data_IF_427523701209
#
_entry.id   IF_427523701209
#
_cell.length_a   1.000
_cell.length_b   1.000
_cell.length_c   1.000
_cell.angle_alpha   90.00
_cell.angle_beta   90.00
_cell.angle_gamma   90.00
#
_symmetry.space_group_name_H-M   'P 1'
#
loop_
_entity.id
_entity.type
_entity.pdbx_description
1 polymer ?
#
# COMPACT_ATOMS: atom_id res chain seq x y z
N UNK A 1 -41.47 19.74 -10.77
CA UNK A 1 -40.38 20.30 -11.62
C UNK A 1 -38.99 19.60 -11.48
N UNK A 2 -38.64 18.91 -12.48
CA UNK A 2 -37.38 18.00 -12.48
C UNK A 2 -36.27 18.76 -12.15
N UNK A 3 -35.65 18.44 -10.45
CA UNK A 3 -34.55 19.12 -10.15
C UNK A 3 -33.51 18.93 -10.81
N UNK A 4 -33.38 20.02 -11.82
CA UNK A 4 -32.05 20.11 -12.80
C UNK A 4 -30.59 20.31 -11.36
N UNK A 5 -29.84 18.95 -11.40
CA UNK A 5 -28.44 19.27 -10.87
C UNK A 5 -27.63 20.40 -11.47
N UNK A 6 -27.01 21.54 -10.55
CA UNK A 6 -25.97 21.75 -10.54
C UNK A 6 -24.64 21.48 -11.32
N UNK A 7 -24.35 22.11 -12.50
CA UNK A 7 -23.31 21.60 -13.41
C UNK A 7 -22.19 21.25 -12.37
N UNK A 8 -21.77 20.31 -12.36
CA UNK A 8 -20.41 19.41 -10.94
C UNK A 8 -19.42 18.21 -12.38
N UNK A 9 -18.04 18.87 -11.48
CA UNK A 9 -17.17 17.51 -11.83
C UNK A 9 -17.03 16.84 -10.86
N UNK A 10 -17.30 15.37 -11.26
CA UNK A 10 -17.28 14.50 -9.62
C UNK A 10 -15.48 13.69 -10.10
N UNK A 11 -15.12 14.08 -8.71
CA UNK A 11 -13.79 12.94 -9.08
C UNK A 11 -13.08 12.93 -7.47
N UNK A 12 -13.24 11.52 -6.97
CA UNK A 12 -12.66 10.68 -5.78
C UNK A 12 -11.36 10.24 -6.31
N UNK A 13 -10.20 10.69 -5.89
CA UNK A 13 -8.92 10.16 -6.22
C UNK A 13 -8.72 9.02 -5.20
N UNK A 14 -9.08 8.51 -4.12
CA UNK A 14 -9.26 7.24 -3.49
C UNK A 14 -10.16 6.17 -3.74
N UNK A 15 -11.25 6.95 -4.46
CA UNK A 15 -12.71 5.51 -4.97
C UNK A 15 -12.97 5.14 -3.19
N UNK A 16 -13.85 4.16 -4.10
CA UNK A 16 -14.47 3.39 -2.51
C UNK A 16 -12.93 2.60 -2.03
N UNK A 17 -12.13 2.68 -1.25
CA UNK A 17 -11.10 1.81 -0.54
C UNK A 17 -11.91 1.29 0.61
N UNK A 18 -11.39 -0.10 0.62
CA UNK A 18 -10.33 -0.92 -0.09
C UNK A 18 -11.22 -1.74 -1.55
N UNK A 19 -12.32 -1.55 -1.96
CA UNK A 19 -12.72 -2.73 -2.64
C UNK A 19 -13.33 -2.18 -3.89
N UNK A 20 -13.64 -1.23 -4.28
CA UNK A 20 -14.19 -0.76 -5.28
C UNK A 20 -13.43 0.54 -6.11
N UNK A 21 -13.36 0.14 -7.23
CA UNK A 21 -13.19 1.71 -8.22
C UNK A 21 -14.54 2.42 -8.10
N UNK A 22 -14.27 3.83 -7.69
CA UNK A 22 -15.49 4.41 -7.72
C UNK A 22 -16.13 5.28 -9.21
N UNK A 23 -14.73 4.38 -10.76
CA UNK A 23 -15.10 4.93 -11.86
C UNK A 23 -14.58 6.55 -11.87
N UNK A 24 -14.69 7.12 -11.38
CA UNK A 24 -14.01 8.63 -10.85
C UNK A 24 -13.21 8.70 -9.85
N UNK A 25 -12.42 7.75 -10.32
CA UNK A 25 -10.80 7.56 -8.99
C UNK A 25 -9.72 7.45 -9.90
N UNK A 26 -8.71 7.74 -8.92
CA UNK A 26 -6.99 7.52 -9.47
C UNK A 26 -6.55 6.07 -9.64
N UNK A 27 -5.97 5.94 -10.66
CA UNK A 27 -5.21 4.57 -10.34
C UNK A 27 -3.83 4.52 -10.87
N UNK A 28 -2.55 4.19 -10.15
CA UNK A 28 -2.92 3.61 -8.60
C UNK A 28 -3.02 5.04 -7.68
N UNK A 29 -3.52 4.40 -6.08
CA UNK A 29 -4.04 5.62 -5.45
C UNK A 29 -3.16 5.99 -5.10
N UNK A 30 -1.63 5.53 -4.95
CA UNK A 30 -0.48 5.27 -4.18
C UNK A 30 0.47 5.24 -5.10
N UNK A 31 0.81 6.35 -5.89
CA UNK A 31 2.24 5.94 -6.98
C UNK A 31 3.58 6.06 -6.57
N UNK A 32 3.85 4.76 -6.77
CA UNK A 32 5.51 5.03 -6.93
C UNK A 32 5.71 5.52 -8.04
N UNK A 33 7.49 5.46 -8.24
CA UNK A 33 7.89 5.87 -8.98
C UNK A 33 8.21 5.18 -10.35
N UNK A 34 7.75 5.79 -12.11
CA UNK A 34 7.84 4.91 -13.10
C UNK A 34 6.47 4.35 -13.36
N UNK A 35 5.48 4.69 -12.42
CA UNK A 35 3.89 3.81 -11.95
C UNK A 35 3.40 4.69 -12.84
N UNK A 36 2.21 4.13 -14.33
CA UNK A 36 1.56 5.27 -14.76
C UNK A 36 0.14 5.43 -14.21
N UNK A 37 -0.08 7.08 -14.17
CA UNK A 37 -0.85 7.25 -12.92
C UNK A 37 -2.00 7.91 -14.14
N UNK A 38 -3.24 7.13 -14.11
CA UNK A 38 -4.35 7.65 -14.56
C UNK A 38 -5.27 8.08 -13.60
N UNK A 39 -6.16 9.53 -14.10
CA UNK A 39 -7.18 9.71 -13.12
C UNK A 39 -8.72 9.74 -14.38
N UNK A 40 -9.79 9.16 -13.18
CA UNK A 40 -10.91 9.77 -14.19
C UNK A 40 -12.19 10.31 -13.19
N UNK A 41 -12.71 11.13 -14.42
CA UNK A 41 -13.82 11.88 -13.68
C UNK A 41 -14.87 12.03 -14.58
N UNK A 42 -16.39 11.91 -14.10
CA UNK A 42 -17.27 12.50 -14.37
C UNK A 42 -18.04 13.97 -14.53
N UNK A 43 -18.26 14.33 -15.57
CA UNK A 43 -18.90 15.75 -15.48
C UNK A 43 -20.15 15.92 -16.04
N UNK A 44 -20.71 16.37 -15.41
CA UNK A 44 -22.26 16.75 -15.42
C UNK A 44 -22.88 18.19 -15.60
N UNK A 45 -23.79 18.02 -16.30
CA UNK A 45 -24.80 19.50 -16.25
C UNK A 45 -24.56 20.62 -17.00
N UNK A 46 -23.18 20.29 -17.78
CA UNK A 46 -23.07 21.16 -19.30
C UNK A 46 -22.71 20.88 -20.19
N UNK A 47 -23.05 21.45 -21.78
CA UNK A 47 -22.49 21.00 -23.25
C UNK A 47 -20.95 21.34 -23.04
N UNK A 48 -20.29 20.23 -22.98
CA UNK A 48 -19.27 19.98 -22.71
C UNK A 48 -18.49 20.45 -24.23
N UNK A 49 -17.17 21.28 -23.59
CA UNK A 49 -16.29 21.96 -24.64
C UNK A 49 -14.98 21.37 -24.28
N UNK A 50 -13.61 21.75 -24.71
CA UNK A 50 -12.52 21.07 -23.82
C UNK A 50 -12.78 20.70 -22.54
N UNK A 51 -11.93 19.49 -21.98
CA UNK A 51 -12.05 18.66 -20.47
C UNK A 51 -10.37 18.52 -20.71
N UNK A 52 -9.67 19.06 -19.57
CA UNK A 52 -8.13 18.84 -19.23
C UNK A 52 -8.05 18.78 -17.95
N UNK A 53 -6.90 18.18 -17.77
CA UNK A 53 -6.52 17.74 -16.31
C UNK A 53 -5.50 19.44 -16.64
N UNK A 54 -5.07 19.87 -15.60
CA UNK A 54 -3.94 20.82 -15.01
C UNK A 54 -3.06 20.31 -14.50
N UNK A 55 -1.85 19.78 -14.52
CA UNK A 55 -0.96 19.54 -13.64
C UNK A 55 -0.16 19.52 -13.26
N UNK A 56 0.52 20.29 -11.65
CA UNK A 56 1.63 20.76 -11.37
C UNK A 56 2.50 19.99 -11.14
N UNK A 57 3.93 19.50 -11.64
CA UNK A 57 4.67 18.72 -10.94
C UNK A 57 6.15 19.61 -10.47
N UNK A 58 5.72 19.49 -8.80
CA UNK A 58 7.19 19.80 -8.59
C UNK A 58 7.16 21.77 -8.89
N UNK A 59 6.04 22.68 -9.49
CA UNK A 59 5.84 23.84 -9.63
C UNK A 59 6.24 24.00 -11.34
N UNK A 60 6.10 22.96 -11.80
CA UNK A 60 6.18 22.57 -13.51
C UNK A 60 4.53 22.55 -14.14
N UNK A 61 3.83 23.33 -14.45
CA UNK A 61 2.62 23.21 -15.02
C UNK A 61 2.32 22.61 -16.39
N UNK A 62 1.82 21.53 -16.80
CA UNK A 62 1.18 21.21 -18.12
C UNK A 62 -0.18 20.63 -17.73
N UNK A 63 -0.86 21.15 -19.55
CA UNK A 63 -2.37 20.72 -19.91
C UNK A 63 -1.96 19.06 -20.59
N UNK A 64 -3.45 18.27 -19.98
CA UNK A 64 -3.59 16.83 -20.02
C UNK A 64 -4.61 17.28 -20.82
N UNK A 65 -5.26 16.63 -22.22
CA UNK A 65 -6.42 16.66 -22.86
C UNK A 65 -7.14 15.45 -21.87
N UNK A 66 -8.10 15.38 -21.68
CA UNK A 66 -9.29 14.27 -21.23
C UNK A 66 -9.87 13.33 -22.52
N UNK A 67 -9.77 12.34 -22.40
CA UNK A 67 -10.28 11.73 -23.55
C UNK A 67 -11.56 11.07 -23.13
N UNK A 68 -12.84 11.47 -23.71
CA UNK A 68 -14.09 10.85 -23.34
C UNK A 68 -14.20 9.18 -23.44
N UNK A 69 -14.23 9.02 -22.84
CA UNK A 69 -15.39 7.45 -22.41
C UNK A 69 -16.31 6.99 -23.07
N UNK A 70 -16.93 6.41 -24.39
CA UNK A 70 -17.83 6.30 -24.81
C UNK A 70 -18.49 4.89 -23.98
N UNK A 71 -17.89 3.82 -23.82
CA UNK A 71 -18.08 2.74 -23.35
C UNK A 71 -18.25 2.23 -21.65
N UNK A 72 -18.95 3.31 -20.95
CA UNK A 72 -18.99 3.25 -19.68
C UNK A 72 -19.92 2.14 -19.45
N UNK A 73 -19.81 1.05 -19.17
CA UNK A 73 -20.79 0.36 -18.01
C UNK A 73 -20.51 0.80 -16.99
N UNK A 74 -21.35 1.93 -15.94
CA UNK A 74 -21.27 1.75 -14.64
C UNK A 74 -22.11 0.50 -14.06
N UNK A 75 -21.42 -0.31 -13.64
CA UNK A 75 -22.05 -1.28 -12.52
C UNK A 75 -21.88 -0.64 -11.01
N UNK A 76 -23.14 0.43 -11.12
CA UNK A 76 -23.22 1.25 -9.89
C UNK A 76 -24.13 0.06 -9.09
N UNK A 77 -23.19 -1.14 -8.48
CA UNK A 77 -23.96 -1.46 -7.23
C UNK A 77 -25.06 -1.12 -6.19
N UNK A 78 -24.82 0.11 -6.17
CA UNK A 78 -25.13 1.20 -5.70
C UNK A 78 -26.75 1.73 -5.84
N UNK A 79 -27.02 1.48 -6.98
CA UNK A 79 -28.77 1.57 -7.09
C UNK A 79 -28.91 0.58 -7.12
N UNK A 80 -30.07 0.67 -5.93
CA UNK A 80 -31.86 -0.37 -5.80
C UNK A 80 -32.35 0.25 -7.34
N UNK A 81 -32.85 -0.76 -7.98
CA UNK A 81 -33.66 -0.48 -9.33
C UNK A 81 -34.92 0.20 -8.97
N UNK A 82 -34.62 1.22 -8.25
CA UNK A 82 -36.12 2.41 -7.77
C UNK A 82 -35.52 3.36 -7.13
N UNK A 83 -34.44 4.17 -7.97
CA UNK A 83 -34.31 5.81 -7.80
C UNK A 83 -33.02 5.86 -8.65
N UNK A 84 -33.37 6.58 -9.51
CA UNK A 84 -31.93 7.27 -10.42
C UNK A 84 -31.78 6.66 -11.28
N UNK A 85 -32.28 6.75 -12.40
CA UNK A 85 -31.52 6.96 -13.98
C UNK A 85 -30.44 7.65 -13.93
N UNK A 86 -29.55 6.95 -14.46
CA UNK A 86 -27.99 7.81 -15.09
C UNK A 86 -28.46 8.93 -15.73
N UNK A 87 -28.16 10.24 -15.01
CA UNK A 87 -28.11 11.53 -15.99
C UNK A 87 -27.94 11.20 -17.52
N UNK A 88 -28.90 11.28 -17.58
CA UNK A 88 -28.90 11.85 -19.51
C UNK A 88 -27.86 12.16 -20.08
N UNK A 89 -27.25 12.89 -19.33
CA UNK A 89 -25.98 13.94 -19.95
C UNK A 89 -24.27 13.82 -18.87
N UNK A 90 -24.63 12.57 -18.50
CA UNK A 90 -23.39 12.75 -17.22
C UNK A 90 -21.99 12.48 -18.45
N UNK A 91 -20.63 12.83 -18.91
CA UNK A 91 -19.99 12.75 -19.78
C UNK A 91 -19.04 11.76 -18.99
N UNK A 92 -18.21 10.93 -18.81
CA UNK A 92 -16.47 10.22 -17.96
C UNK A 92 -15.23 10.33 -19.32
N UNK A 93 -14.90 10.99 -18.27
CA UNK A 93 -13.68 11.49 -19.29
C UNK A 93 -12.20 10.63 -18.36
N UNK A 94 -11.33 10.27 -19.00
CA UNK A 94 -10.16 9.52 -18.36
C UNK A 94 -9.01 10.70 -18.82
N UNK A 95 -7.69 10.67 -18.04
CA UNK A 95 -6.90 11.72 -18.05
C UNK A 95 -5.64 10.79 -17.64
N UNK A 96 -4.87 10.80 -18.71
CA UNK A 96 -3.01 9.89 -18.46
C UNK A 96 -2.16 10.84 -18.43
N UNK A 97 -2.06 10.77 -16.46
CA UNK A 97 -1.42 11.89 -16.21
C UNK A 97 0.29 11.25 -16.67
N UNK A 98 0.23 10.43 -16.91
CA UNK A 98 1.87 9.91 -17.46
C UNK A 98 2.63 9.36 -15.86
N UNK A 99 3.97 9.33 -16.40
CA UNK A 99 4.74 8.81 -14.98
C UNK A 99 5.99 10.01 -15.03
N UNK A 100 5.95 9.34 -12.72
CA UNK A 100 6.92 10.44 -12.36
C UNK A 100 7.82 10.12 -11.41
N UNK A 101 8.79 10.81 -10.87
CA UNK A 101 9.97 9.99 -10.53
C UNK A 101 9.69 10.07 -9.17
N UNK A 102 10.38 9.57 -8.24
CA UNK A 102 10.28 9.04 -6.36
C UNK A 102 10.61 10.84 -5.96
N UNK A 103 9.91 10.87 -5.38
CA UNK A 103 9.73 12.11 -4.25
C UNK A 103 9.42 13.20 -5.29
N UNK A 104 8.70 13.62 -5.99
CA UNK A 104 7.41 13.91 -6.78
C UNK A 104 6.12 14.70 -6.35
N UNK A 105 6.25 15.72 -6.07
CA UNK A 105 5.09 16.71 -5.40
C UNK A 105 4.20 16.73 -6.81
N UNK A 106 3.24 15.81 -6.90
CA UNK A 106 2.16 16.12 -7.83
C UNK A 106 0.72 16.79 -7.32
N UNK A 107 0.33 17.94 -8.07
CA UNK A 107 -0.87 18.85 -8.13
C UNK A 107 -1.64 18.82 -9.37
N UNK A 108 -2.96 18.65 -9.38
CA UNK A 108 -3.90 18.46 -10.67
C UNK A 108 -5.45 18.95 -10.24
N UNK A 109 -5.66 19.40 -11.26
CA UNK A 109 -7.13 20.08 -11.10
C UNK A 109 -7.38 19.43 -12.76
N UNK A 110 -8.75 19.05 -12.32
CA UNK A 110 -9.99 18.93 -13.43
C UNK A 110 -10.99 19.87 -13.54
N UNK A 111 -10.53 20.71 -15.42
CA UNK A 111 -11.02 21.42 -15.62
C UNK A 111 -12.13 21.49 -16.85
N UNK A 112 -13.28 22.19 -17.14
CA UNK A 112 -14.24 21.67 -17.81
C UNK A 112 -14.88 23.18 -18.63
N UNK A 113 -14.63 23.62 -19.81
CA UNK A 113 -14.95 24.66 -20.65
C UNK A 113 -16.53 24.15 -21.21
N UNK A 114 -17.37 25.01 -20.70
CA UNK A 114 -18.74 25.01 -21.66
C UNK A 114 -18.73 25.97 -22.51
N UNK A 115 -19.32 25.07 -23.40
CA UNK A 115 -19.81 26.12 -25.28
C UNK A 115 -20.30 27.45 -24.62
N UNK A 116 -19.39 28.39 -24.75
CA UNK A 116 -20.39 29.58 -24.72
C UNK A 116 -20.02 30.41 -23.18
N UNK A 117 -19.95 29.69 -22.18
CA UNK A 117 -20.04 30.26 -21.07
C UNK A 117 -18.25 30.30 -20.32
N UNK A 118 -18.14 31.68 -20.32
CA UNK A 118 -16.97 32.51 -19.42
C UNK A 118 -16.59 32.14 -18.37
N UNK A 119 -17.56 31.35 -17.24
CA UNK A 119 -17.01 30.82 -16.04
C UNK A 119 -17.01 28.97 -16.28
N UNK A 120 -16.09 28.48 -16.64
CA UNK A 120 -15.49 26.97 -16.33
C UNK A 120 -15.59 26.58 -15.78
N UNK A 121 -15.90 25.24 -15.37
CA UNK A 121 -16.13 24.14 -13.78
C UNK A 121 -14.81 23.87 -13.18
N UNK A 122 -14.16 23.41 -11.94
CA UNK A 122 -13.44 22.52 -11.78
C UNK A 122 -13.20 21.45 -10.96
N UNK A 123 -12.66 20.72 -10.24
CA UNK A 123 -12.44 20.06 -9.33
C UNK A 123 -10.75 20.10 -9.13
N UNK A 124 -10.67 20.18 -7.57
CA UNK A 124 -9.17 20.29 -7.43
C UNK A 124 -8.51 21.58 -6.12
N UNK A 125 -7.77 21.95 -6.04
CA UNK A 125 -6.56 20.88 -5.85
C UNK A 125 -6.70 19.19 -5.73
N UNK A 126 -6.34 18.53 -6.47
CA UNK A 126 -5.86 16.81 -5.70
C UNK A 126 -4.44 16.89 -5.55
N UNK A 127 -4.10 16.12 -4.52
CA UNK A 127 -2.47 15.77 -4.74
C UNK A 127 -2.09 14.47 -4.31
N UNK A 128 -1.04 13.95 -4.55
CA UNK A 128 0.00 12.95 -4.08
C UNK A 128 1.12 12.69 -4.42
N UNK A 129 1.34 12.69 -3.43
CA UNK A 129 3.43 12.13 -3.18
C UNK A 129 3.69 10.61 -3.58
N UNK A 130 4.96 10.73 -4.69
CA UNK A 130 5.29 9.76 -5.39
C UNK A 130 6.55 9.19 -4.91
N UNK A 131 6.09 7.41 -4.32
CA UNK A 131 6.59 6.98 -3.13
C UNK A 131 7.76 6.19 -4.02
N UNK A 132 9.17 5.95 -3.47
CA UNK A 132 10.09 5.24 -3.82
C UNK A 132 10.10 4.00 -3.34
N UNK A 133 10.90 3.04 -3.94
CA UNK A 133 10.70 1.38 -3.70
C UNK A 133 12.20 1.00 -3.42
N UNK A 134 12.17 0.33 -2.51
CA UNK A 134 13.67 0.76 -1.52
C UNK A 134 13.56 -0.66 -0.80
N UNK A 135 15.18 -1.31 -1.33
CA UNK A 135 15.40 -2.74 -0.73
C UNK A 135 16.50 -2.68 0.12
N UNK A 136 16.48 -3.30 1.31
CA UNK A 136 17.65 -2.92 2.36
C UNK A 136 19.34 -4.25 1.83
N UNK A 137 20.18 -3.73 2.14
CA UNK A 137 20.73 -4.20 1.60
C UNK A 137 21.29 -5.60 2.52
N UNK A 138 21.98 -6.50 1.79
CA UNK A 138 22.73 -7.81 2.56
C UNK A 138 23.20 -6.88 3.14
N UNK A 139 23.78 -6.64 4.21
CA UNK A 139 24.47 -6.23 5.54
C UNK A 139 23.63 -5.41 6.12
N UNK A 140 24.05 -6.08 7.62
CA UNK A 140 23.12 -5.24 8.83
C UNK A 140 24.18 -5.05 9.73
N UNK A 141 24.93 -3.91 10.55
CA UNK A 141 25.49 -3.70 11.74
C UNK A 141 24.22 -4.04 13.04
N UNK A 142 24.93 -5.13 13.61
CA UNK A 142 24.39 -5.83 14.89
C UNK A 142 24.79 -5.17 16.45
N UNK A 143 24.13 -5.04 17.40
CA UNK A 143 24.01 -4.43 18.45
C UNK A 143 22.79 -5.44 19.40
N UNK A 144 23.34 -5.91 20.86
CA UNK A 144 22.97 -6.16 21.74
C UNK A 144 23.06 -5.10 23.21
N UNK A 145 21.77 -4.42 23.46
CA UNK A 145 22.06 -4.07 24.23
C UNK A 145 20.61 -4.16 25.34
N UNK A 146 20.44 -4.31 26.58
CA UNK A 146 19.04 -4.15 27.50
C UNK A 146 18.69 -5.50 27.00
N UNK A 147 18.69 -6.64 26.49
CA UNK A 147 17.86 -7.53 25.92
C UNK A 147 17.53 -7.46 24.45
N UNK A 148 17.83 -6.32 23.85
CA UNK A 148 17.20 -5.85 22.54
C UNK A 148 18.38 -6.21 21.43
N UNK A 149 17.86 -7.21 20.58
CA UNK A 149 19.17 -7.46 19.59
C UNK A 149 18.84 -6.40 18.61
N UNK A 150 19.28 -5.48 17.76
CA UNK A 150 19.05 -4.44 16.99
C UNK A 150 20.45 -4.44 15.66
N UNK A 151 19.29 -5.06 14.26
CA UNK A 151 20.15 -4.90 13.03
C UNK A 151 20.03 -4.04 12.23
N UNK A 152 20.57 -2.86 12.01
CA UNK A 152 20.32 -1.98 11.66
C UNK A 152 21.33 -1.55 9.92
N UNK A 153 21.08 -1.83 8.82
CA UNK A 153 21.23 -1.85 7.52
C UNK A 153 22.13 -0.64 7.31
N UNK A 154 22.64 -0.24 5.86
CA UNK A 154 22.90 0.73 5.36
C UNK A 154 21.52 1.96 5.02
N UNK A 155 22.48 3.33 5.32
CA UNK A 155 21.08 4.37 4.81
C UNK A 155 20.94 4.36 3.36
N UNK A 156 19.10 4.80 3.31
CA UNK A 156 18.77 4.60 1.99
C UNK A 156 17.80 6.12 1.82
N UNK A 157 18.72 6.88 1.50
CA UNK A 157 18.09 8.18 1.20
C UNK A 157 18.20 8.58 2.60
N UNK A 158 17.01 9.46 3.28
CA UNK A 158 16.91 9.52 4.24
C UNK A 158 16.90 8.76 5.62
N UNK A 159 16.80 7.28 4.68
CA UNK A 159 16.22 6.48 5.75
C UNK A 159 17.11 5.45 6.58
N UNK A 160 17.44 4.87 7.57
CA UNK A 160 17.81 4.26 8.21
C UNK A 160 16.66 3.00 8.78
N UNK A 161 17.16 1.83 8.04
CA UNK A 161 16.24 0.87 8.30
C UNK A 161 17.07 -0.08 9.24
N UNK A 162 15.81 0.04 10.12
CA UNK A 162 16.30 -0.91 11.97
C UNK A 162 15.14 -1.95 11.72
N UNK A 163 16.16 -3.30 12.27
CA UNK A 163 15.14 -4.91 12.82
C UNK A 163 15.81 -4.71 14.30
N UNK A 164 14.72 -4.26 15.04
CA UNK A 164 14.46 -4.66 16.73
C UNK A 164 14.22 -5.81 16.82
N UNK A 165 14.98 -6.77 17.82
CA UNK A 165 14.36 -7.84 18.22
C UNK A 165 14.59 -8.25 19.85
N UNK A 166 13.19 -8.83 20.60
CA UNK A 166 13.29 -8.81 21.61
C UNK A 166 12.27 -10.07 22.21
N UNK A 167 12.39 -10.27 23.33
CA UNK A 167 11.67 -11.62 23.63
C UNK A 167 10.39 -10.71 24.92
N UNK A 168 9.44 -11.12 25.04
CA UNK A 168 8.46 -10.49 26.26
C UNK A 168 7.42 -11.71 26.20
N UNK A 169 7.18 -12.05 26.86
CA UNK A 169 6.52 -13.20 27.45
C UNK A 169 6.47 -14.72 27.17
N UNK A 170 7.21 -15.21 26.51
CA UNK A 170 7.34 -16.33 25.50
C UNK A 170 7.46 -16.10 24.45
N UNK A 171 7.21 -14.91 23.85
CA UNK A 171 7.32 -14.51 22.59
C UNK A 171 8.23 -13.31 21.95
N UNK A 172 8.39 -13.99 20.36
CA UNK A 172 9.41 -13.30 20.04
C UNK A 172 8.73 -11.80 18.93
N UNK A 173 9.04 -10.66 19.13
CA UNK A 173 8.87 -9.47 19.02
C UNK A 173 10.05 -8.95 18.24
N UNK A 174 9.47 -8.62 16.70
CA UNK A 174 10.24 -8.01 15.78
C UNK A 174 9.54 -6.72 15.28
N UNK A 175 10.62 -5.59 15.67
CA UNK A 175 10.02 -4.07 15.11
C UNK A 175 10.65 -3.72 14.15
N UNK A 176 9.96 -3.80 12.50
CA UNK A 176 11.11 -2.90 11.20
C UNK A 176 10.99 -1.62 11.68
N UNK A 177 11.68 -0.38 11.26
CA UNK A 177 11.43 0.71 11.33
C UNK A 177 12.33 1.28 10.39
N UNK A 178 12.17 2.65 10.11
CA UNK A 178 12.85 3.95 9.25
C UNK A 178 13.21 4.76 10.08
N UNK A 179 14.78 4.68 10.86
CA UNK A 179 14.68 5.45 11.57
C UNK A 179 15.47 6.48 10.75
N UNK A 180 15.89 7.94 11.63
CA UNK A 180 16.39 9.03 10.50
C UNK A 180 17.72 9.02 11.26
N UNK A 181 17.87 8.28 12.11
CA UNK A 181 19.61 8.23 13.25
C UNK A 181 19.96 7.33 13.39
N UNK A 182 21.37 6.78 12.83
CA UNK A 182 22.11 5.60 12.96
C UNK A 182 22.44 5.37 14.72
N UNK A 183 22.56 4.30 15.01
CA UNK A 183 22.31 3.44 16.14
C UNK A 183 24.05 3.64 16.03
N UNK A 184 24.44 3.98 17.93
CA UNK A 184 25.86 3.73 18.00
C UNK A 184 25.87 2.22 18.01
N UNK A 185 26.61 1.48 17.11
CA UNK A 185 26.97 0.13 16.98
C UNK A 185 28.18 -0.13 18.01
N UNK A 186 28.87 0.37 18.79
CA UNK A 186 30.35 0.03 19.41
C UNK A 186 30.96 -0.74 18.63
N UNK A 187 31.63 -1.74 18.91
CA UNK A 187 32.19 -2.92 18.41
C UNK A 187 31.36 -3.58 17.72
N UNK A 188 31.39 -3.83 16.61
CA UNK A 188 30.53 -4.50 15.73
C UNK A 188 30.93 -6.24 15.87
N UNK A 189 29.91 -7.31 15.82
CA UNK A 189 30.15 -8.66 15.83
C UNK A 189 29.18 -8.72 14.45
N UNK A 190 29.53 -9.99 14.05
CA UNK A 190 28.90 -10.48 12.97
C UNK A 190 27.76 -11.40 13.05
N UNK A 191 28.00 -11.68 14.10
CA UNK A 191 26.66 -12.64 14.66
C UNK A 191 26.24 -12.67 16.28
N UNK A 192 25.19 -12.29 16.61
CA UNK A 192 24.75 -12.01 17.68
C UNK A 192 23.44 -13.41 17.92
N UNK A 193 22.74 -12.95 19.06
CA UNK A 193 21.83 -13.96 19.45
C UNK A 193 21.09 -13.75 20.62
N UNK A 194 19.98 -14.01 21.48
CA UNK A 194 19.14 -14.30 22.48
C UNK A 194 17.86 -14.89 22.69
N UNK A 195 17.69 -15.48 23.64
CA UNK A 195 17.52 -16.73 24.29
C UNK A 195 16.05 -16.14 25.31
N UNK A 196 15.33 -16.48 24.52
CA UNK A 196 14.42 -16.44 25.65
C UNK A 196 14.27 -17.32 26.44
N UNK A 197 13.94 -16.66 28.20
CA UNK A 197 14.16 -17.17 29.50
C UNK A 197 12.72 -18.13 29.48
N UNK A 198 11.81 -18.07 29.32
CA UNK A 198 10.75 -18.86 29.84
C UNK A 198 10.42 -19.93 28.86
N UNK A 199 10.77 -19.95 27.20
CA UNK A 199 10.77 -21.21 26.25
C UNK A 199 12.12 -21.96 25.95
N UNK A 200 13.21 -21.20 26.30
CA UNK A 200 14.41 -21.60 25.35
C UNK A 200 14.44 -21.64 24.42
N UNK A 201 13.70 -20.76 23.90
CA UNK A 201 13.64 -19.90 22.25
C UNK A 201 14.52 -19.67 21.95
N UNK A 202 15.54 -19.67 21.11
CA UNK A 202 16.80 -18.85 20.60
C UNK A 202 16.68 -18.45 18.81
N UNK A 203 17.08 -17.02 19.11
CA UNK A 203 16.95 -16.09 17.59
C UNK A 203 18.55 -16.04 17.67
N UNK A 204 19.16 -16.39 16.48
CA UNK A 204 20.51 -16.10 15.98
C UNK A 204 20.66 -15.36 14.97
N UNK A 205 21.42 -13.81 14.42
CA UNK A 205 21.07 -12.99 13.80
C UNK A 205 22.68 -13.01 13.10
N UNK A 206 22.85 -13.07 11.81
CA UNK A 206 23.99 -12.75 11.14
C UNK A 206 23.64 -11.36 10.39
N UNK A 207 24.92 -10.76 10.32
CA UNK A 207 24.90 -9.66 10.32
C UNK A 207 25.82 -9.65 8.57
N UNK A 208 26.04 -10.28 8.26
CA UNK A 208 26.68 -10.68 6.59
C UNK A 208 27.10 -11.50 6.09
N UNK A 209 26.32 -12.48 5.18
CA UNK A 209 24.55 -11.76 4.66
C UNK A 209 23.90 -11.70 5.80
N UNK A 210 22.95 -10.87 5.61
CA UNK A 210 22.13 -10.17 6.76
C UNK A 210 21.08 -11.49 6.72
N UNK A 211 20.93 -12.49 8.12
CA UNK A 211 20.34 -13.38 8.26
C UNK A 211 19.50 -13.87 9.46
N UNK A 212 18.59 -13.98 9.84
CA UNK A 212 18.00 -14.79 11.25
C UNK A 212 17.70 -16.22 11.02
N UNK A 213 17.68 -16.88 12.46
CA UNK A 213 17.17 -17.80 12.76
C UNK A 213 16.45 -17.85 13.74
N UNK A 214 15.18 -18.25 14.03
CA UNK A 214 14.58 -18.76 15.68
C UNK A 214 14.31 -20.37 15.47
N UNK A 215 15.14 -20.70 16.53
CA UNK A 215 15.16 -21.91 17.13
C UNK A 215 13.98 -22.70 18.14
N UNK A 216 13.71 -23.17 18.47
CA UNK A 216 13.24 -23.78 19.82
C UNK A 216 14.14 -24.07 20.32
N UNK A 217 13.77 -24.51 21.75
CA UNK A 217 14.40 -25.57 22.08
C UNK A 217 14.89 -26.86 22.02
N UNK A 218 14.15 -27.39 21.49
CA UNK A 218 14.03 -28.97 21.30
C UNK A 218 15.05 -28.60 19.70
N UNK A 219 15.50 -27.70 19.29
CA UNK A 219 16.09 -27.68 18.04
C UNK A 219 15.23 -27.60 16.59
N UNK A 220 13.90 -27.36 16.95
CA UNK A 220 13.03 -27.13 15.88
C UNK A 220 13.40 -25.69 15.23
N UNK A 221 13.81 -25.44 13.65
CA UNK A 221 13.40 -24.12 12.82
C UNK A 221 12.13 -23.34 13.29
N UNK A 222 11.53 -22.44 13.92
CA UNK A 222 10.53 -21.85 13.51
C UNK A 222 10.21 -20.58 12.92
N UNK A 223 11.49 -19.76 12.55
CA UNK A 223 11.40 -19.05 11.40
C UNK A 223 12.63 -18.14 11.18
N UNK A 224 12.35 -17.51 9.75
CA UNK A 224 13.92 -17.58 9.38
C UNK A 224 13.92 -16.43 8.28
N UNK A 225 15.16 -16.27 7.86
CA UNK A 225 15.33 -15.15 6.90
C UNK A 225 15.23 -15.95 5.75
N UNK A 226 14.45 -15.68 4.26
CA UNK A 226 14.45 -16.47 3.18
C UNK A 226 15.78 -16.34 2.13
N UNK A 227 16.55 -17.13 2.10
CA UNK A 227 18.26 -16.86 1.60
C UNK A 227 17.82 -16.45 -0.05
N UNK A 228 19.06 -15.21 0.07
CA UNK A 228 19.03 -14.95 -1.63
C UNK A 228 17.97 -13.91 -1.82
N UNK A 229 16.77 -13.73 -1.10
CA UNK A 229 15.84 -12.79 -0.81
C UNK A 229 16.07 -11.42 0.07
N UNK A 230 15.90 -10.30 -0.20
CA UNK A 230 15.82 -9.19 0.36
C UNK A 230 14.48 -9.33 1.77
N UNK A 231 15.00 -9.52 3.16
CA UNK A 231 14.36 -9.86 3.64
C UNK A 231 12.96 -8.12 3.99
N UNK A 232 13.30 -7.02 4.13
CA UNK A 232 13.11 -6.03 4.32
C UNK A 232 13.13 -5.47 2.63
N UNK A 233 11.73 -4.89 1.86
CA UNK A 233 11.45 -4.08 1.37
C UNK A 233 10.58 -3.38 1.78
N UNK A 234 10.51 -1.92 1.30
CA UNK A 234 9.35 -0.73 1.52
C UNK A 234 9.16 0.18 0.30
N UNK A 235 8.37 0.95 0.48
CA UNK A 235 7.61 1.47 -0.41
C UNK A 235 7.50 2.89 0.27
N UNK A 236 8.04 3.99 0.31
CA UNK A 236 8.08 5.07 1.04
C UNK A 236 7.78 6.29 0.54
N UNK A 237 7.09 7.29 0.54
CA UNK A 237 7.10 8.51 0.59
C UNK A 237 7.64 9.35 1.32
N UNK A 238 8.08 10.91 0.45
CA UNK A 238 8.83 11.63 1.55
C UNK A 238 7.90 12.08 2.88
N UNK A 239 8.59 12.52 3.77
CA UNK A 239 8.14 12.59 5.08
C UNK A 239 7.01 11.58 5.53
N UNK A 240 7.22 10.13 5.29
CA UNK A 240 6.17 9.21 6.46
C UNK A 240 5.02 9.02 5.89
N UNK A 241 4.21 9.87 4.55
CA UNK A 241 2.98 9.87 4.42
C UNK A 241 2.25 8.85 3.69
N UNK A 242 2.99 7.73 3.29
CA UNK A 242 2.67 6.17 2.97
C UNK A 242 4.22 5.46 3.23
N UNK A 243 3.96 4.41 3.58
CA UNK A 243 4.54 3.09 3.59
C UNK A 243 4.18 2.23 3.52
N UNK A 244 4.58 1.06 2.47
CA UNK A 244 4.02 -0.46 2.48
C UNK A 244 5.58 -1.14 2.75
N UNK A 245 5.70 -2.04 2.71
CA UNK A 245 6.35 -2.86 3.18
C UNK A 245 6.03 -4.39 2.77
N UNK A 246 6.96 -5.23 2.61
CA UNK A 246 7.27 -6.51 2.28
C UNK A 246 8.09 -7.12 2.82
N UNK A 247 8.26 -8.17 4.30
CA UNK A 247 8.86 -9.08 4.63
C UNK A 247 8.54 -10.54 4.01
N UNK A 248 9.70 -11.21 3.55
CA UNK A 248 10.10 -12.39 3.57
C UNK A 248 10.78 -13.01 4.36
N UNK A 249 9.45 -14.04 4.76
CA UNK A 249 9.92 -14.66 5.88
C UNK A 249 9.45 -16.37 5.52
N UNK A 250 10.69 -17.18 6.26
CA UNK A 250 10.61 -18.74 5.97
C UNK A 250 10.32 -19.30 7.23
N UNK A 251 9.45 -20.88 7.33
CA UNK A 251 9.45 -20.99 8.83
C UNK A 251 9.19 -22.77 7.82
N UNK A 252 9.22 -23.70 8.58
CA UNK A 252 9.36 -25.83 8.02
C UNK A 252 7.55 -25.41 8.49
N UNK A 253 6.60 -24.94 8.39
CA UNK A 253 5.55 -25.34 8.16
C UNK A 253 5.05 -25.59 6.52
N UNK A 254 4.34 -26.47 6.49
CA UNK A 254 3.18 -27.12 5.21
C UNK A 254 1.90 -26.40 5.63
N UNK A 255 1.39 -25.66 6.51
CA UNK A 255 -0.25 -25.15 6.13
C UNK A 255 -0.21 -24.13 7.07
N UNK A 256 -1.11 -23.51 6.73
CA UNK A 256 -1.23 -22.25 7.56
C UNK A 256 -2.41 -21.73 7.71
N UNK A 257 -3.39 -21.61 8.96
CA UNK A 257 -4.35 -21.91 9.33
C UNK A 257 -4.78 -20.41 10.15
N UNK A 258 -5.79 -20.09 10.07
CA UNK A 258 -6.25 -19.03 10.77
C UNK A 258 -6.56 -17.68 9.43
N UNK A 259 -6.19 -16.56 9.96
CA UNK A 259 -5.85 -15.05 8.66
C UNK A 259 -7.92 -14.62 9.31
N UNK A 260 -8.36 -14.65 10.48
CA UNK A 260 -9.61 -14.79 10.66
C UNK A 260 -10.55 -15.44 10.29
N UNK A 261 -11.74 -15.67 9.96
CA UNK A 261 -13.40 -16.49 9.16
C UNK A 261 -12.74 -16.59 7.79
N UNK A 262 -12.59 -17.44 7.18
CA UNK A 262 -12.00 -17.79 5.83
C UNK A 262 -13.25 -19.11 5.06
N UNK A 263 -13.54 -18.76 4.26
CA UNK A 263 -14.69 -19.34 3.20
C UNK A 263 -14.04 -20.01 1.90
N UNK A 264 -12.89 -20.16 1.39
CA UNK A 264 -12.33 -20.73 0.67
C UNK A 264 -11.21 -21.68 0.58
N UNK A 265 -10.92 -21.33 1.60
CA UNK A 265 -9.80 -22.96 2.58
C UNK A 265 -9.53 -22.88 3.95
N UNK A 266 -9.48 -24.26 4.70
CA UNK A 266 -9.11 -23.94 5.69
C UNK A 266 -7.92 -23.69 5.86
N UNK A 267 -6.61 -24.40 4.73
CA UNK A 267 -5.36 -24.29 4.67
C UNK A 267 -4.74 -23.35 3.45
N UNK A 268 -4.27 -21.92 3.88
CA UNK A 268 -4.30 -20.68 3.05
C UNK A 268 -3.15 -20.76 2.69
N UNK A 269 -1.94 -22.19 2.96
CA UNK A 269 -0.61 -22.35 2.07
C UNK A 269 -1.07 -22.18 0.23
N UNK A 270 0.25 -21.56 -0.34
CA UNK A 270 -0.24 -20.89 -1.24
C UNK A 270 -1.30 -19.62 -1.83
N UNK A 271 -2.03 -19.47 -0.89
CA UNK A 271 -3.01 -18.18 -1.33
C UNK A 271 -1.97 -17.31 -1.08
N UNK A 272 -2.86 -15.82 -0.95
CA UNK A 272 -2.73 -14.67 -0.86
C UNK A 272 -3.89 -13.81 0.37
N UNK A 273 -3.89 -14.42 1.20
CA UNK A 273 -5.45 -14.02 2.08
C UNK A 273 -5.26 -12.32 2.25
N UNK A 274 -5.97 -11.51 2.21
CA UNK A 274 -6.41 -10.54 2.29
C UNK A 274 -6.86 -9.94 3.73
N UNK A 275 -6.66 -9.05 4.50
CA UNK A 275 -6.97 -8.18 5.99
C UNK A 275 -7.72 -7.18 5.78
N UNK A 276 -9.07 -7.40 5.24
CA UNK A 276 -9.86 -6.43 4.82
C UNK A 276 -11.64 -6.54 4.73
N UNK A 277 -12.03 -5.95 6.21
CA UNK A 277 -13.80 -6.00 6.33
C UNK A 277 -14.30 -5.95 5.03
N UNK A 278 -14.88 -7.21 4.59
CA UNK A 278 -16.19 -6.94 3.41
C UNK A 278 -17.41 -7.54 3.60
N UNK A 279 -18.59 -7.00 3.43
CA UNK A 279 -19.73 -7.20 3.60
C UNK A 279 -19.99 -8.09 2.08
N UNK A 280 -19.69 -9.22 1.91
CA UNK A 280 -19.83 -9.89 0.51
C UNK A 280 -21.10 -10.61 0.90
N UNK A 281 -22.32 -10.42 0.19
CA UNK A 281 -23.86 -11.25 0.29
C UNK A 281 -23.60 -11.84 -1.10
N UNK A 282 -23.57 -13.43 -0.21
CA UNK A 282 -23.37 -14.39 -0.91
C UNK A 282 -21.67 -14.95 -1.06
N UNK A 283 -21.99 -15.82 -1.78
CA UNK A 283 -20.46 -16.36 -2.76
C UNK A 283 -19.07 -15.43 -2.08
N UNK A 284 -18.72 -16.08 -0.92
CA UNK A 284 -18.02 -14.86 -0.17
C UNK A 284 -16.72 -15.30 -0.73
N UNK A 285 -15.93 -16.43 -1.62
CA UNK A 285 -14.78 -16.97 -1.67
C UNK A 285 -13.74 -16.30 -0.73
N UNK A 286 -13.04 -15.81 -0.85
CA UNK A 286 -11.73 -15.35 -0.60
C UNK A 286 -12.12 -14.38 0.51
N UNK A 287 -13.49 -13.32 0.60
CA UNK A 287 -13.76 -11.88 1.18
C UNK A 287 -14.23 -12.71 2.44
N UNK A 288 -14.31 -11.65 3.79
CA UNK A 288 -14.34 -12.39 4.77
C UNK A 288 -14.93 -11.25 5.74
N UNK A 289 -16.40 -11.07 6.34
CA UNK A 289 -16.32 -10.30 7.51
C UNK A 289 -15.09 -10.21 8.75
N UNK A 290 -14.82 -10.84 9.00
CA UNK A 290 -13.71 -10.75 10.11
C UNK A 290 -12.31 -11.34 9.92
N UNK A 291 -11.87 -10.56 8.93
CA UNK A 291 -10.03 -10.74 8.52
C UNK A 291 -9.32 -10.83 10.10
N UNK A 292 -8.52 -11.50 10.52
CA UNK A 292 -7.38 -11.05 11.42
C UNK A 292 -6.00 -10.78 10.43
N UNK A 293 -5.14 -10.42 10.74
CA UNK A 293 -3.02 -10.41 10.42
C UNK A 293 -3.12 -11.46 11.79
N UNK A 294 -3.59 -12.57 11.87
CA UNK A 294 -3.14 -13.61 12.42
C UNK A 294 -3.51 -14.95 12.11
N UNK A 295 -2.05 -15.75 12.37
CA UNK A 295 -2.27 -16.88 11.56
C UNK A 295 -1.59 -17.93 12.26
N UNK A 296 -1.84 -19.61 12.59
CA UNK A 296 -1.24 -20.41 13.31
C UNK A 296 -0.87 -21.16 11.99
N UNK A 297 0.93 -22.02 12.19
CA UNK A 297 1.20 -23.08 11.58
C UNK A 297 1.04 -24.36 12.67
N UNK A 298 1.08 -25.32 12.11
CA UNK A 298 1.66 -26.78 12.66
C UNK A 298 2.39 -27.03 13.36
N UNK A 299 3.94 -26.29 13.11
CA UNK A 299 5.25 -26.17 13.70
C UNK A 299 5.24 -26.12 14.91
#
# INVERSE_FOLDING_TARGET
MPHHTPPAIRHTPAGYYPFGRSGTDMSPRNPAAGEFVTVRAEVDGIAVGDVYAEVDVNGSLRKIRGRKVVNYHVERDDLLPHQGSIPERAEYYLFELGRFAAGDAVRYWIRALGRGDSHGMESGPHEFRVSGEHVCDSSAKLRLADGILAAQFGAIGQYVPRIEFFFRNGHLHMAHSLAAEPMDVGNPEARMGIVDPDTGTKLEVEGSPFGFALVSADGRTLLYTVPEKPHFQFRAAPQGKTLQFTLRLGNSASHYYGFGERFDSLDQNGLNPDVCVVNQYLRQGRRTYIPMPFFVTEA
#
